data_IF_995665192835
#
_entry.id   IF_995665192835
#
_cell.length_a   1.000
_cell.length_b   1.000
_cell.length_c   1.000
_cell.angle_alpha   90.00
_cell.angle_beta   90.00
_cell.angle_gamma   90.00
#
_symmetry.space_group_name_H-M   'P 1'
#
loop_
_entity.id
_entity.type
_entity.pdbx_description
1 polymer ?
#
# COMPACT_ATOMS: atom_id res chain seq x y z
N UNK A 1 15.85 -1.84 -6.80
CA UNK A 1 15.30 -2.12 -6.19
C UNK A 1 15.75 -3.24 -5.31
N UNK A 2 16.43 -3.29 -4.71
CA UNK A 2 17.49 -4.60 -4.16
C UNK A 2 16.68 -5.34 -3.47
N UNK A 3 15.85 -5.21 -2.27
CA UNK A 3 15.56 -5.87 -1.71
C UNK A 3 14.23 -6.89 -2.57
N UNK A 4 13.26 -6.56 -3.56
CA UNK A 4 12.23 -7.34 -4.32
C UNK A 4 13.64 -8.22 -5.16
N UNK A 5 15.11 -7.75 -5.86
CA UNK A 5 15.48 -8.95 -6.57
C UNK A 5 15.83 -9.65 -6.09
N UNK A 6 16.91 -9.38 -4.26
CA UNK A 6 17.32 -10.37 -3.37
C UNK A 6 16.13 -11.40 -3.09
N UNK A 7 14.74 -11.25 -3.29
CA UNK A 7 13.69 -12.30 -2.83
C UNK A 7 13.40 -12.66 -4.06
N UNK A 8 13.54 -12.36 -5.20
CA UNK A 8 13.13 -13.42 -6.17
C UNK A 8 14.32 -14.34 -6.84
N UNK A 9 15.58 -13.94 -6.38
CA UNK A 9 16.51 -14.85 -6.58
C UNK A 9 16.71 -15.81 -5.73
N UNK A 10 16.52 -15.64 -4.46
CA UNK A 10 16.43 -16.19 -3.20
C UNK A 10 15.71 -17.55 -3.40
N UNK A 11 14.23 -17.63 -4.94
CA UNK A 11 13.73 -18.53 -4.91
C UNK A 11 13.49 -19.32 -5.68
N UNK A 12 15.16 -19.27 -5.94
CA UNK A 12 16.14 -20.18 -7.02
C UNK A 12 17.17 -20.62 -6.80
N UNK A 13 17.65 -20.37 -5.93
CA UNK A 13 18.66 -20.73 -4.66
C UNK A 13 19.84 -19.43 -4.88
N UNK A 14 19.36 -18.40 -5.66
CA UNK A 14 20.90 -17.62 -6.14
C UNK A 14 20.94 -16.59 -4.60
N UNK A 15 21.82 -16.33 -4.07
CA UNK A 15 22.63 -15.49 -3.45
C UNK A 15 23.28 -14.37 -3.87
N UNK A 16 22.78 -13.54 -4.20
CA UNK A 16 23.56 -11.98 -3.96
C UNK A 16 24.14 -11.86 -3.19
N UNK A 17 25.74 -11.18 -3.52
CA UNK A 17 27.25 -11.13 -2.60
C UNK A 17 27.29 -9.96 -2.97
N UNK A 18 27.88 -8.98 -2.21
CA UNK A 18 28.67 -7.53 -2.39
C UNK A 18 27.41 -6.48 -2.49
N UNK A 19 26.25 -6.52 -2.40
CA UNK A 19 25.51 -5.58 -2.42
C UNK A 19 25.61 -4.19 -2.09
N UNK A 20 26.11 -3.03 -2.48
CA UNK A 20 26.66 -1.86 -2.01
C UNK A 20 25.47 -0.50 -2.66
N UNK A 21 25.24 -0.46 -3.79
CA UNK A 21 24.20 0.41 -4.40
C UNK A 21 23.08 0.09 -4.52
N UNK A 22 22.02 0.63 -4.52
CA UNK A 22 20.66 0.65 -5.01
C UNK A 22 20.36 1.83 -5.18
N UNK A 23 19.59 2.79 -6.20
CA UNK A 23 19.23 3.70 -6.65
C UNK A 23 18.32 4.38 -6.31
N UNK A 24 17.40 3.57 -5.79
CA UNK A 24 16.02 3.93 -5.01
C UNK A 24 16.12 4.31 -3.79
N UNK A 25 17.11 3.21 -3.12
CA UNK A 25 17.75 4.19 -1.62
C UNK A 25 18.52 5.20 -1.84
N UNK A 26 19.86 5.65 -2.98
CA UNK A 26 20.38 6.61 -2.98
C UNK A 26 19.18 8.12 -3.53
N UNK A 27 18.39 7.81 -4.09
CA UNK A 27 17.66 9.03 -4.19
C UNK A 27 16.66 9.00 -2.92
N UNK A 28 16.50 8.36 -1.86
CA UNK A 28 15.89 7.98 -1.06
C UNK A 28 16.41 8.95 0.34
N UNK A 29 17.69 8.82 0.42
CA UNK A 29 18.38 9.35 1.12
C UNK A 29 18.99 10.61 0.78
N UNK A 30 19.19 10.80 -0.42
CA UNK A 30 19.71 12.38 -1.04
C UNK A 30 17.91 13.66 -1.11
N UNK A 31 17.14 12.78 -1.17
CA UNK A 31 16.37 13.90 -0.76
C UNK A 31 15.02 13.23 -0.89
N UNK A 32 14.22 12.51 0.30
CA UNK A 32 12.86 11.51 0.62
C UNK A 32 12.18 12.38 0.29
N UNK A 33 11.89 13.62 0.13
CA UNK A 33 10.73 14.29 -0.50
C UNK A 33 10.26 14.53 -2.45
N UNK A 34 11.48 14.49 -2.41
CA UNK A 34 11.76 15.11 -3.84
C UNK A 34 10.84 14.34 -5.04
N UNK A 35 10.49 13.26 -5.34
CA UNK A 35 9.83 12.64 -5.96
C UNK A 35 9.17 11.24 -5.87
N UNK A 36 8.45 10.31 -6.75
CA UNK A 36 9.05 9.26 -5.98
C UNK A 36 10.36 8.44 -6.52
N UNK A 37 10.27 7.43 -5.72
CA UNK A 37 11.51 6.77 -5.67
C UNK A 37 11.54 5.79 -6.92
N UNK A 38 10.88 5.70 -7.57
CA UNK A 38 10.70 4.43 -8.49
C UNK A 38 11.71 4.77 -9.64
N UNK A 39 11.91 3.81 -10.54
CA UNK A 39 12.96 4.05 -11.47
C UNK A 39 12.41 4.73 -12.79
N UNK A 40 11.41 4.92 -13.39
CA UNK A 40 10.70 6.01 -13.89
C UNK A 40 10.79 7.10 -13.60
N UNK A 41 10.15 7.48 -12.40
CA UNK A 41 10.50 8.89 -11.72
C UNK A 41 11.53 9.19 -11.78
N UNK A 42 12.61 8.76 -11.55
CA UNK A 42 14.07 9.26 -11.30
C UNK A 42 14.41 9.34 -12.84
N UNK A 43 14.50 8.08 -13.49
CA UNK A 43 15.02 8.49 -15.00
C UNK A 43 14.48 9.75 -15.99
N UNK A 44 12.82 10.16 -15.20
CA UNK A 44 12.30 11.04 -15.68
C UNK A 44 13.42 12.47 -15.24
N UNK A 45 13.30 12.28 -13.85
CA UNK A 45 14.12 13.23 -13.19
C UNK A 45 15.57 13.76 -13.14
N UNK A 46 15.95 12.75 -13.16
CA UNK A 46 17.82 12.85 -13.04
C UNK A 46 18.36 12.62 -14.61
N UNK A 47 17.92 11.92 -15.61
CA UNK A 47 18.10 11.55 -16.58
C UNK A 47 17.69 12.36 -17.48
N UNK A 48 16.70 12.63 -17.52
CA UNK A 48 15.70 13.71 -18.62
C UNK A 48 15.08 12.27 -19.72
N UNK A 49 14.79 11.09 -19.34
CA UNK A 49 14.55 10.01 -20.04
C UNK A 49 13.51 9.28 -19.60
N UNK A 50 12.37 8.77 -21.01
CA UNK A 50 11.42 8.44 -20.63
C UNK A 50 11.40 6.49 -20.84
N UNK A 51 11.54 6.01 -19.87
CA UNK A 51 11.57 4.64 -19.28
C UNK A 51 10.33 4.14 -20.63
N UNK A 52 10.46 2.77 -21.34
CA UNK A 52 9.26 1.88 -21.74
C UNK A 52 8.66 1.00 -20.24
N UNK A 53 7.31 1.71 -20.39
CA UNK A 53 6.42 1.21 -19.23
C UNK A 53 5.60 0.01 -19.64
N UNK A 54 6.09 -0.72 -18.20
CA UNK A 54 5.39 -2.37 -18.16
C UNK A 54 3.63 -2.42 -18.88
N UNK A 55 3.07 -1.42 -19.28
CA UNK A 55 1.79 -1.87 -19.42
C UNK A 55 1.74 -1.30 -21.14
N UNK A 56 3.35 -1.30 -21.74
CA UNK A 56 3.58 -0.86 -23.14
C UNK A 56 4.12 -2.51 -23.29
N UNK A 57 4.61 -3.21 -23.05
CA UNK A 57 5.16 -4.52 -22.97
C UNK A 57 4.21 -5.51 -22.87
N UNK A 58 3.48 -5.54 -21.50
CA UNK A 58 2.66 -6.47 -20.92
C UNK A 58 1.09 -5.97 -21.00
N UNK A 59 0.72 -4.67 -22.02
CA UNK A 59 -1.08 -4.60 -21.67
C UNK A 59 -1.55 -4.02 -20.23
N UNK A 60 -2.63 -3.79 -20.12
CA UNK A 60 -3.32 -3.16 -18.83
C UNK A 60 -4.70 -3.68 -18.62
N UNK A 61 -5.39 -3.93 -17.56
CA UNK A 61 -6.18 -4.09 -16.95
C UNK A 61 -6.97 -6.17 -17.12
N UNK A 62 -7.85 -5.69 -18.10
CA UNK A 62 -8.07 -7.22 -18.43
C UNK A 62 -7.44 -7.84 -19.32
N UNK A 63 -6.77 -7.10 -20.56
CA UNK A 63 -5.98 -7.86 -21.38
C UNK A 63 -4.07 -7.85 -20.93
N UNK A 64 -4.01 -7.39 -19.95
CA UNK A 64 -2.44 -7.93 -19.52
C UNK A 64 -2.19 -9.14 -19.09
N UNK A 65 -1.10 -9.53 -20.03
CA UNK A 65 -0.26 -10.81 -19.44
C UNK A 65 0.75 -10.77 -19.26
N UNK A 66 0.93 -12.20 -19.04
CA UNK A 66 2.05 -12.28 -17.72
C UNK A 66 3.26 -12.02 -18.35
N UNK A 67 4.59 -11.48 -17.99
CA UNK A 67 5.73 -11.36 -18.86
C UNK A 67 6.23 -12.26 -19.07
N UNK A 68 6.18 -13.24 -18.89
CA UNK A 68 6.25 -14.61 -19.73
C UNK A 68 5.99 -15.13 -21.19
N UNK A 69 5.08 -14.64 -21.24
CA UNK A 69 4.07 -14.34 -22.59
C UNK A 69 4.47 -13.12 -23.67
N UNK A 70 5.15 -12.74 -23.05
CA UNK A 70 5.86 -11.75 -24.07
C UNK A 70 6.46 -12.12 -25.03
N UNK A 71 6.57 -10.90 -26.31
CA UNK A 71 7.61 -11.70 -27.31
C UNK A 71 9.16 -11.42 -26.79
N UNK A 72 9.94 -12.86 -26.74
CA UNK A 72 11.26 -12.45 -26.74
C UNK A 72 12.15 -11.14 -26.99
N UNK A 73 11.99 -10.60 -27.75
CA UNK A 73 12.54 -9.26 -28.20
C UNK A 73 12.06 -8.21 -27.65
N UNK A 74 10.99 -8.09 -27.37
CA UNK A 74 10.09 -6.89 -26.52
C UNK A 74 11.01 -7.30 -24.76
N UNK A 75 10.88 -8.27 -24.77
CA UNK A 75 10.74 -8.93 -23.19
C UNK A 75 12.86 -8.55 -22.48
N UNK A 76 13.53 -8.61 -24.21
CA UNK A 76 14.75 -8.43 -23.87
C UNK A 76 15.11 -6.91 -23.73
N UNK A 77 14.52 -6.10 -24.61
CA UNK A 77 14.49 -4.74 -24.75
C UNK A 77 14.01 -4.01 -23.69
N UNK A 78 13.03 -4.41 -22.77
CA UNK A 78 12.24 -4.04 -21.77
C UNK A 78 13.64 -4.33 -20.31
N UNK A 79 14.14 -5.56 -20.16
CA UNK A 79 14.78 -5.79 -19.61
C UNK A 79 16.20 -5.04 -19.39
N UNK A 80 17.02 -4.89 -20.42
CA UNK A 80 18.08 -4.58 -20.91
C UNK A 80 18.00 -3.09 -20.90
N UNK A 81 16.79 -2.01 -21.15
CA UNK A 81 16.80 -0.80 -20.29
C UNK A 81 16.60 -0.64 -18.98
N UNK A 82 16.14 -1.33 -18.16
CA UNK A 82 16.10 -1.13 -16.54
C UNK A 82 17.03 -1.58 -16.08
N UNK A 83 18.03 -2.22 -16.72
CA UNK A 83 19.55 -2.46 -16.25
C UNK A 83 20.49 -1.37 -16.62
N UNK A 84 20.26 -0.37 -18.02
CA UNK A 84 20.73 0.31 -18.10
C UNK A 84 20.71 1.56 -17.55
N UNK A 85 19.57 1.60 -16.96
CA UNK A 85 18.94 3.21 -16.76
C UNK A 85 19.09 2.92 -14.98
N UNK A 86 18.76 1.90 -14.21
CA UNK A 86 19.46 1.66 -12.87
C UNK A 86 20.58 2.17 -12.53
N UNK A 87 21.61 1.34 -13.67
CA UNK A 87 23.15 1.97 -13.85
C UNK A 87 23.42 3.83 -14.29
N UNK A 88 23.01 4.22 -15.36
CA UNK A 88 23.12 5.33 -14.90
C UNK A 88 22.21 6.16 -14.04
N UNK A 89 21.39 5.80 -13.01
CA UNK A 89 20.71 6.32 -12.35
C UNK A 89 21.93 6.56 -10.93
N UNK A 90 22.23 5.70 -10.36
CA UNK A 90 23.38 5.35 -9.48
C UNK A 90 24.91 6.17 -10.08
N UNK A 91 25.21 6.22 -11.46
CA UNK A 91 26.33 7.22 -12.09
C UNK A 91 25.56 9.29 -11.87
N UNK A 92 24.32 9.26 -11.88
CA UNK A 92 24.12 10.60 -12.06
C UNK A 92 23.61 10.89 -10.24
N UNK A 93 23.52 10.17 -9.19
CA UNK A 93 22.60 10.04 -7.77
C UNK A 93 23.93 9.68 -6.97
N UNK A 94 24.63 8.88 -7.08
CA UNK A 94 25.89 8.36 -6.30
C UNK A 94 26.95 10.01 -5.90
N UNK A 95 27.54 10.66 -6.88
CA UNK A 95 28.17 11.49 -6.86
C UNK A 95 27.63 12.68 -5.70
N UNK A 96 26.09 12.84 -5.79
CA UNK A 96 25.78 14.07 -5.12
C UNK A 96 25.58 13.21 -3.59
N UNK A 97 25.00 12.21 -3.06
CA UNK A 97 25.05 11.38 -2.05
C UNK A 97 26.42 11.90 -1.43
N UNK A 98 27.51 10.89 -2.51
CA UNK A 98 29.01 10.78 -1.67
C UNK A 98 29.54 12.24 -1.14
N UNK A 99 29.00 13.38 -2.16
CA UNK A 99 30.04 15.05 -1.27
C UNK A 99 29.18 14.97 -0.30
N UNK A 100 28.02 14.48 0.72
CA UNK A 100 27.55 14.81 1.68
C UNK A 100 27.96 13.74 2.73
N UNK A 101 29.16 13.76 3.54
CA UNK A 101 29.69 12.95 3.99
C UNK A 101 28.25 11.99 5.36
N UNK A 102 27.20 13.25 6.10
CA UNK A 102 26.63 13.05 7.05
C UNK A 102 25.67 11.78 6.26
N UNK A 103 24.76 12.29 4.78
CA UNK A 103 24.23 11.20 4.04
C UNK A 103 24.78 9.73 3.86
N UNK A 104 26.26 9.93 3.05
CA UNK A 104 26.71 8.82 2.88
C UNK A 104 26.83 7.86 4.12
N UNK A 105 26.80 8.32 5.12
CA UNK A 105 26.88 7.25 6.61
C UNK A 105 25.34 6.31 6.92
N UNK A 106 24.43 7.30 6.63
CA UNK A 106 23.50 7.00 6.83
C UNK A 106 23.12 5.96 5.43
N UNK A 107 23.28 6.30 4.72
CA UNK A 107 23.23 5.47 3.45
C UNK A 107 23.86 3.94 3.39
N UNK A 108 25.44 3.92 4.02
CA UNK A 108 26.33 2.91 3.46
C UNK A 108 26.40 2.21 5.39
N UNK A 109 25.70 2.66 6.68
CA UNK A 109 25.86 1.76 7.81
C UNK A 109 24.66 2.17 8.13
N UNK A 110 23.48 2.10 7.75
CA UNK A 110 21.85 2.24 8.20
C UNK A 110 20.83 1.44 6.84
N UNK A 111 21.04 2.20 5.74
CA UNK A 111 20.51 1.86 4.38
C UNK A 111 20.24 0.26 3.68
N UNK A 112 21.98 0.52 3.55
CA UNK A 112 22.36 -0.54 2.81
C UNK A 112 22.47 -1.91 3.42
N UNK A 113 23.01 -1.95 5.08
CA UNK A 113 22.50 -2.99 5.83
C UNK A 113 21.32 -3.62 6.31
N UNK A 114 19.93 -2.90 6.06
CA UNK A 114 18.59 -2.77 6.25
C UNK A 114 18.10 -3.54 5.53
N UNK A 115 18.85 -3.55 4.11
CA UNK A 115 18.09 -4.71 2.85
C UNK A 115 18.12 -5.98 3.07
N UNK A 116 19.32 -6.90 3.59
CA UNK A 116 19.65 -8.11 3.71
C UNK A 116 18.66 -8.56 4.52
N UNK A 117 18.50 -7.34 5.65
CA UNK A 117 17.58 -7.84 7.16
C UNK A 117 16.09 -7.87 6.63
N UNK A 118 15.63 -7.04 5.68
CA UNK A 118 14.08 -6.73 5.66
C UNK A 118 13.99 -7.87 4.58
N UNK A 119 14.50 -8.33 3.52
CA UNK A 119 14.83 -9.48 2.49
C UNK A 119 14.52 -10.75 3.40
N UNK A 120 15.04 -10.68 4.06
CA UNK A 120 15.10 -12.04 5.32
C UNK A 120 13.84 -12.43 6.21
N UNK A 121 13.25 -10.90 6.53
CA UNK A 121 11.93 -10.89 7.48
C UNK A 121 11.24 -11.35 5.96
N UNK A 122 10.71 -10.76 4.78
CA UNK A 122 10.58 -11.19 4.06
C UNK A 122 10.09 -12.48 3.64
N UNK A 123 11.16 -13.29 3.45
CA UNK A 123 11.16 -14.70 3.11
C UNK A 123 10.85 -15.69 4.17
N UNK A 124 11.18 -15.16 5.54
CA UNK A 124 10.54 -15.69 6.70
C UNK A 124 9.03 -15.48 6.76
N UNK A 125 8.56 -14.71 6.88
CA UNK A 125 7.03 -14.50 7.09
C UNK A 125 6.63 -14.28 8.70
N UNK A 126 5.66 -14.07 8.54
CA UNK A 126 5.02 -13.98 10.15
C UNK A 126 4.11 -15.10 10.30
N UNK A 127 4.27 -15.76 11.19
CA UNK A 127 3.02 -16.63 11.85
C UNK A 127 2.11 -15.95 12.65
N UNK A 128 0.89 -16.70 12.06
CA UNK A 128 -0.17 -16.23 12.55
C UNK A 128 -1.50 -17.16 13.11
N UNK A 129 -1.82 -16.81 14.52
CA UNK A 129 -2.96 -17.56 14.75
C UNK A 129 -4.22 -17.35 14.41
N UNK A 130 -4.34 -18.37 13.35
CA UNK A 130 -5.72 -18.28 12.61
C UNK A 130 -7.23 -18.51 13.49
N UNK A 131 -7.28 -19.01 14.48
CA UNK A 131 -8.35 -19.54 15.61
C UNK A 131 -8.58 -18.62 16.02
N UNK A 132 -7.53 -17.27 16.74
CA UNK A 132 -6.96 -16.08 17.19
C UNK A 132 -8.47 -15.12 16.14
N UNK A 133 -7.74 -15.09 15.26
CA UNK A 133 -7.99 -14.31 14.18
C UNK A 133 -9.63 -14.25 13.69
N UNK A 134 -9.88 -15.80 13.54
CA UNK A 134 -10.80 -16.28 13.52
C UNK A 134 -12.04 -16.13 14.66
N UNK A 135 -12.01 -15.96 15.68
CA UNK A 135 -12.72 -15.54 17.16
C UNK A 135 -13.08 -14.24 16.94
N UNK A 136 -12.22 -13.06 16.98
CA UNK A 136 -12.10 -11.86 16.86
C UNK A 136 -12.77 -11.75 15.61
N UNK A 137 -13.27 -12.08 14.09
CA UNK A 137 -13.73 -11.42 13.36
C UNK A 137 -15.13 -11.87 13.57
N UNK A 138 -15.69 -13.35 14.35
CA UNK A 138 -17.04 -13.62 15.06
C UNK A 138 -17.69 -12.33 16.14
N UNK A 139 -16.66 -11.93 16.82
CA UNK A 139 -17.00 -11.46 17.95
C UNK A 139 -17.23 -9.42 17.28
N UNK A 140 -15.89 -9.32 16.17
CA UNK A 140 -16.21 -8.18 15.67
C UNK A 140 -17.46 -8.03 14.77
N UNK A 141 -17.63 -9.29 14.29
CA UNK A 141 -19.27 -9.75 13.29
C UNK A 141 -20.64 -9.43 13.71
N UNK A 142 -20.67 -10.15 15.59
CA UNK A 142 -21.53 -9.79 16.35
C UNK A 142 -22.01 -8.33 16.70
N UNK A 143 -20.92 -7.90 17.81
CA UNK A 143 -21.02 -6.26 17.49
C UNK A 143 -21.30 -5.70 16.54
N UNK A 144 -20.89 -5.51 14.86
CA UNK A 144 -21.03 -4.77 13.96
C UNK A 144 -22.90 -4.91 13.32
N UNK A 145 -23.33 -6.25 14.09
CA UNK A 145 -24.72 -6.34 13.66
C UNK A 145 -25.73 -5.59 14.92
N UNK A 146 -25.32 -5.74 16.18
CA UNK A 146 -25.55 -4.63 17.15
C UNK A 146 -25.79 -2.99 16.78
N UNK A 147 -24.72 -2.64 16.45
CA UNK A 147 -25.02 -1.48 15.94
C UNK A 147 -25.21 -1.26 14.60
N UNK A 148 -25.50 -2.19 13.65
CA UNK A 148 -26.68 -1.82 12.53
C UNK A 148 -28.02 -1.84 12.96
N UNK A 149 -28.29 -2.53 13.97
CA UNK A 149 -29.80 -3.22 14.94
C UNK A 149 -30.01 -1.51 15.20
N UNK A 150 -29.19 -1.33 15.94
CA UNK A 150 -29.73 -0.03 16.71
C UNK A 150 -29.65 1.65 15.51
N UNK A 151 -28.77 1.69 14.76
CA UNK A 151 -28.61 2.52 13.55
C UNK A 151 -30.08 2.49 13.09
N UNK A 152 -29.93 1.36 12.34
CA UNK A 152 -31.96 1.40 12.32
C UNK A 152 -33.09 1.89 12.70
N UNK A 153 -32.80 1.10 13.91
CA UNK A 153 -33.98 2.02 14.97
C UNK A 153 -33.95 3.62 15.68
N UNK A 154 -33.13 3.95 15.43
CA UNK A 154 -32.39 4.82 15.38
C UNK A 154 -33.25 6.31 13.72
N UNK A 155 -32.68 5.57 12.73
CA UNK A 155 -32.87 5.98 11.48
C UNK A 155 -34.85 5.65 11.27
N UNK A 156 -35.55 4.60 12.27
CA UNK A 156 -36.94 4.50 11.71
C UNK A 156 -36.85 3.40 11.24
N UNK A 157 -35.86 2.76 9.85
CA UNK A 157 -35.80 1.88 8.85
C UNK A 157 -34.71 1.26 8.65
N UNK A 158 -34.62 0.28 7.71
CA UNK A 158 -33.11 -0.33 7.26
C UNK A 158 -32.68 0.56 6.14
N UNK A 159 -31.14 0.52 6.42
CA UNK A 159 -30.44 1.11 5.03
C UNK A 159 -29.11 0.24 5.25
N UNK A 160 -28.12 0.92 4.11
CA UNK A 160 -26.66 -0.09 3.88
C UNK A 160 -25.80 0.53 4.80
N UNK A 161 -25.21 0.77 5.93
CA UNK A 161 -24.47 1.63 6.52
C UNK A 161 -22.77 2.19 5.52
N UNK A 162 -22.52 0.79 4.88
CA UNK A 162 -21.51 1.24 4.12
C UNK A 162 -21.95 1.79 2.69
N UNK A 163 -23.52 1.90 2.18
CA UNK A 163 -23.47 2.77 1.35
C UNK A 163 -23.42 4.48 1.28
N UNK A 164 -22.43 4.71 0.69
CA UNK A 164 -22.24 6.51 1.51
C UNK A 164 -23.62 7.56 0.94
N UNK A 165 -24.24 6.97 -0.06
CA UNK A 165 -25.62 7.40 -1.10
C UNK A 165 -26.35 7.16 0.05
N UNK A 166 -26.61 5.96 0.37
CA UNK A 166 -28.18 5.60 1.90
C UNK A 166 -27.67 6.79 2.85
N UNK A 167 -26.41 6.78 3.65
CA UNK A 167 -26.12 7.36 4.05
C UNK A 167 -26.34 8.83 4.34
N UNK A 168 -26.03 9.75 2.66
CA UNK A 168 -26.56 10.97 2.69
C UNK A 168 -27.82 10.93 2.36
N UNK A 169 -29.15 10.35 2.05
CA UNK A 169 -30.33 10.39 2.33
C UNK A 169 -30.73 10.64 3.70
N UNK A 170 -30.55 9.54 4.67
CA UNK A 170 -30.60 8.92 5.69
C UNK A 170 -30.35 10.06 6.76
N UNK A 171 -28.99 10.70 6.92
CA UNK A 171 -28.52 11.62 7.28
C UNK A 171 -28.86 13.78 7.08
N UNK A 172 -28.90 13.74 5.77
CA UNK A 172 -28.86 14.92 5.21
C UNK A 172 -30.51 15.26 4.82
N UNK A 173 -31.41 14.72 4.23
CA UNK A 173 -32.65 13.95 3.91
C UNK A 173 -33.52 14.07 4.45
N UNK A 174 -33.60 12.91 5.53
CA UNK A 174 -34.61 12.18 6.30
C UNK A 174 -34.24 12.90 7.73
N UNK A 175 -33.53 13.02 8.58
CA UNK A 175 -32.91 13.24 9.84
C UNK A 175 -33.13 15.07 9.89
N UNK A 176 -32.53 15.31 8.33
CA UNK A 176 -32.17 17.12 8.64
C UNK A 176 -30.45 17.20 9.46
N UNK A 177 -29.58 16.58 9.17
CA UNK A 177 -28.95 17.36 9.82
C UNK A 177 -27.98 18.22 9.15
N UNK A 178 -27.10 18.90 9.22
CA UNK A 178 -26.70 19.88 8.18
C UNK A 178 -24.85 19.03 7.86
N UNK A 179 -24.74 19.04 6.91
CA UNK A 179 -23.59 18.27 6.13
C UNK A 179 -22.23 20.17 6.34
N UNK A 180 -21.30 19.21 7.14
CA UNK A 180 -20.03 20.23 7.31
C UNK A 180 -18.98 19.93 6.49
N UNK A 181 -19.10 19.24 5.83
CA UNK A 181 -18.10 18.95 4.87
C UNK A 181 -18.74 18.61 3.14
N UNK A 182 -18.65 18.77 2.34
CA UNK A 182 -18.75 18.29 0.65
C UNK A 182 -17.63 17.47 0.57
N UNK A 183 -17.91 16.83 -0.59
CA UNK A 183 -17.36 15.74 -1.71
C UNK A 183 -16.23 16.93 -2.57
N UNK A 184 -15.54 16.57 -3.62
CA UNK A 184 -15.16 17.16 -4.70
C UNK A 184 -16.19 17.31 -5.86
N UNK A 185 -17.58 16.73 -5.67
CA UNK A 185 -18.61 16.92 -6.53
C UNK A 185 -19.57 17.47 -6.07
N UNK A 186 -19.43 18.50 -4.89
CA UNK A 186 -20.12 19.15 -4.25
C UNK A 186 -21.45 18.37 -3.37
N UNK A 187 -21.49 17.07 -3.08
CA UNK A 187 -22.40 16.56 -2.74
C UNK A 187 -21.41 16.75 -0.66
N UNK A 188 -23.03 16.38 0.26
CA UNK A 188 -22.74 15.89 1.45
C UNK A 188 -21.59 14.48 1.49
N UNK A 189 -20.62 15.23 2.33
CA UNK A 189 -19.84 14.11 2.82
C UNK A 189 -20.14 13.27 3.91
N UNK A 190 -19.41 11.73 3.94
CA UNK A 190 -20.05 10.81 4.97
C UNK A 190 -18.50 10.49 4.99
N UNK A 191 -17.26 10.92 4.83
CA UNK A 191 -16.44 10.32 5.60
C UNK A 191 -16.21 10.31 6.74
N UNK A 192 -14.98 9.83 7.41
CA UNK A 192 -14.73 10.01 8.64
C UNK A 192 -14.88 11.15 9.24
N UNK A 193 -14.11 11.85 8.84
CA UNK A 193 -14.18 13.48 9.28
C UNK A 193 -15.79 14.55 9.19
N UNK A 194 -16.10 13.64 8.13
CA UNK A 194 -17.59 14.59 7.84
C UNK A 194 -18.78 14.24 9.25
N UNK A 195 -18.70 12.59 9.41
CA UNK A 195 -19.56 12.06 10.58
C UNK A 195 -19.21 12.68 12.13
N UNK A 196 -17.73 12.76 12.28
CA UNK A 196 -17.38 13.32 13.26
C UNK A 196 -17.85 14.94 13.70
N UNK A 197 -17.79 15.78 12.64
CA UNK A 197 -18.15 16.99 13.04
C UNK A 197 -19.25 17.38 13.04
N UNK A 198 -20.22 16.27 12.90
CA UNK A 198 -21.93 16.09 13.29
C UNK A 198 -22.30 15.36 14.86
N UNK A 199 -21.26 14.44 14.77
CA UNK A 199 -21.39 13.43 16.04
C UNK A 199 -22.07 13.77 17.21
N UNK A 200 -21.92 15.03 17.59
CA UNK A 200 -22.45 15.81 18.97
C UNK A 200 -23.67 16.37 18.55
N UNK A 201 -24.26 16.17 17.63
CA UNK A 201 -26.06 16.69 16.97
C UNK A 201 -27.07 15.34 16.96
N UNK A 202 -26.34 14.63 16.51
CA UNK A 202 -27.30 13.02 16.61
C UNK A 202 -26.35 12.02 16.94
N UNK A 203 -27.28 10.74 17.47
CA UNK A 203 -26.86 9.45 17.50
C UNK A 203 -26.24 8.69 16.63
N UNK A 204 -26.91 9.00 15.55
CA UNK A 204 -26.37 8.07 14.26
C UNK A 204 -25.28 7.96 13.73
N UNK A 205 -24.50 9.12 13.51
CA UNK A 205 -22.76 9.58 13.20
C UNK A 205 -22.25 9.32 13.65
N UNK A 206 -22.42 8.82 15.12
CA UNK A 206 -21.56 7.97 16.16
C UNK A 206 -21.76 6.84 15.81
N UNK A 207 -22.72 6.09 15.75
CA UNK A 207 -22.78 4.26 15.59
C UNK A 207 -22.18 3.88 14.15
N UNK A 208 -22.52 4.71 13.30
CA UNK A 208 -21.69 4.80 12.28
C UNK A 208 -20.21 4.97 12.12
N UNK A 209 -20.02 5.65 12.56
CA UNK A 209 -17.95 5.83 12.83
C UNK A 209 -17.98 4.57 13.83
N UNK A 210 -18.67 4.07 14.65
CA UNK A 210 -18.19 2.75 15.16
C UNK A 210 -18.13 1.43 14.42
N UNK A 211 -19.55 1.74 13.88
CA UNK A 211 -19.55 0.57 12.73
C UNK A 211 -18.58 0.01 11.56
N UNK A 212 -18.46 1.24 11.48
CA UNK A 212 -17.22 1.71 10.32
C UNK A 212 -15.50 0.81 10.78
N UNK A 213 -15.63 1.68 12.02
CA UNK A 213 -14.15 1.30 12.72
C UNK A 213 -13.98 -0.29 13.10
N UNK A 214 -15.27 -1.10 13.32
CA UNK A 214 -15.39 -2.56 13.15
C UNK A 214 -15.09 -2.86 11.72
N UNK A 215 -15.50 -2.74 10.95
CA UNK A 215 -15.95 -3.26 9.43
C UNK A 215 -14.30 -3.35 8.84
N UNK A 216 -13.58 -1.86 8.92
CA UNK A 216 -12.17 -2.15 8.80
C UNK A 216 -11.26 -2.66 9.45
N UNK A 217 -11.81 -3.24 10.67
CA UNK A 217 -10.59 -4.17 11.62
C UNK A 217 -10.72 -5.02 11.11
N UNK A 218 -12.13 -5.94 10.90
CA UNK A 218 -12.30 -7.05 10.23
C UNK A 218 -12.03 -7.23 8.62
N UNK A 219 -12.68 -6.79 8.15
CA UNK A 219 -12.47 -6.41 6.49
C UNK A 219 -10.81 -6.41 6.11
N UNK A 220 -10.01 -5.54 7.04
CA UNK A 220 -8.63 -5.34 6.74
C UNK A 220 -7.67 -6.12 7.31
N UNK A 221 -8.15 -6.59 8.57
CA UNK A 221 -6.43 -7.53 9.85
C UNK A 221 -7.53 -9.16 9.71
N UNK A 222 -8.48 -9.46 10.50
CA UNK A 222 -9.30 -10.38 11.31
C UNK A 222 -9.33 -11.30 9.75
N UNK A 223 -10.13 -11.23 8.96
CA UNK A 223 -10.81 -12.08 7.37
C UNK A 223 -9.69 -11.70 6.33
N UNK A 224 -8.72 -10.67 6.43
CA UNK A 224 -7.94 -10.81 5.14
C UNK A 224 -6.77 -11.48 5.20
N UNK A 225 -5.78 -11.16 6.73
CA UNK A 225 -4.49 -11.96 6.96
C UNK A 225 -4.68 -13.31 7.03
N UNK A 226 -5.99 -14.19 7.67
CA UNK A 226 -6.03 -15.42 7.24
C UNK A 226 -6.30 -15.71 6.16
N UNK A 227 -7.04 -15.13 4.93
CA UNK A 227 -6.82 -15.62 3.28
C UNK A 227 -5.50 -15.61 2.70
N UNK A 228 -4.56 -14.45 3.20
CA UNK A 228 -3.45 -14.43 2.55
C UNK A 228 -1.85 -15.32 2.89
N UNK A 229 -2.11 -16.28 4.07
CA UNK A 229 -1.75 -17.49 4.40
C UNK A 229 -0.80 -18.12 3.28
N UNK A 230 0.51 -17.94 3.26
CA UNK A 230 0.91 -19.06 2.54
C UNK A 230 0.72 -20.12 2.56
N UNK A 231 0.30 -21.34 1.51
CA UNK A 231 0.05 -22.63 2.06
C UNK A 231 1.16 -23.53 2.38
N UNK A 232 2.07 -23.36 1.40
CA UNK A 232 3.57 -23.80 1.55
C UNK A 232 4.35 -23.63 2.77
N UNK A 233 4.34 -22.00 3.32
CA UNK A 233 5.07 -21.78 4.44
C UNK A 233 4.07 -21.81 5.64
N UNK A 234 2.87 -21.78 6.06
CA UNK A 234 2.29 -21.72 6.82
C UNK A 234 1.80 -20.06 6.85
N UNK A 235 2.89 -19.41 6.40
CA UNK A 235 2.74 -17.98 7.00
C UNK A 235 2.02 -17.17 6.34
N UNK A 236 2.09 -15.92 6.53
CA UNK A 236 2.10 -14.38 5.99
C UNK A 236 3.25 -13.63 5.60
N UNK A 237 3.51 -13.45 3.86
CA UNK A 237 4.82 -13.15 3.45
C UNK A 237 3.90 -11.20 3.11
N UNK A 238 5.09 -10.41 3.83
CA UNK A 238 4.55 -8.28 3.12
C UNK A 238 5.65 -8.59 2.93
N UNK A 239 5.28 -7.26 2.49
CA UNK A 239 6.95 -5.86 1.96
C UNK A 239 6.93 -5.19 2.19
N UNK A 240 8.29 -4.92 2.94
CA UNK A 240 8.35 -3.58 3.69
C UNK A 240 9.85 -2.61 2.79
N UNK A 241 8.18 -1.14 2.60
CA UNK A 241 8.89 -0.47 1.55
C UNK A 241 9.94 0.87 2.25
N UNK A 242 11.33 0.50 1.83
CA UNK A 242 12.11 1.04 2.69
C UNK A 242 12.58 2.49 2.04
N UNK A 243 12.10 3.08 0.89
CA UNK A 243 12.00 4.10 0.08
C UNK A 243 11.07 5.53 0.16
N UNK A 244 10.03 5.23 1.45
CA UNK A 244 8.98 5.45 1.53
C UNK A 244 9.09 6.27 2.59
N UNK A 245 8.80 7.84 1.93
CA UNK A 245 7.99 8.73 3.67
C UNK A 245 6.34 8.13 4.22
N UNK A 246 6.43 8.21 5.53
CA UNK A 246 5.22 7.67 6.05
C UNK A 246 4.35 9.29 5.88
#
# INVERSE_FOLDING_TARGET
HANYDLNILANYGIVVQGLKHDSMLESYVWNATATRHDMDSLANKYLGYETIKYEQVAGKGARQISFSQVDLDTACRYAAEDADITLRLHLALWPKLDSVPALRKVYEEIEIPLVPVLAAMEQRGVLIDGDVLRRQSQQLGKRMLELQQQAHAVAGHEFNLDSPKQLQAVLFDELGLQAKLKTPTGQPSTNEEALEAIADTHELPRLILDYRSLAKLRSTYTDKLSSIVNPRTGRVHTSYHQGSVA
#
